data_IF_034195797441
#
_entry.id   IF_034195797441
#
_cell.length_a   1.000
_cell.length_b   1.000
_cell.length_c   1.000
_cell.angle_alpha   90.00
_cell.angle_beta   90.00
_cell.angle_gamma   90.00
#
_symmetry.space_group_name_H-M   'P 1'
#
loop_
_entity.id
_entity.type
_entity.pdbx_description
1 polymer ?
#
# COMPACT_ATOMS: atom_id res chain seq x y z
N UNK A 1 -6.76 5.68 -10.93
CA UNK A 1 -6.67 4.79 -10.01
C UNK A 1 -5.93 4.60 -8.88
N UNK A 2 -6.76 4.04 -7.44
CA UNK A 2 -5.72 4.36 -6.78
C UNK A 2 -5.22 2.98 -5.82
N UNK A 3 -4.01 2.77 -5.36
CA UNK A 3 -3.84 1.48 -5.32
C UNK A 3 -3.69 1.33 -3.34
N UNK A 4 -3.78 0.51 -2.95
CA UNK A 4 -3.42 0.48 -1.67
C UNK A 4 -2.59 -1.32 -1.53
N UNK A 5 -2.16 -1.07 -0.20
CA UNK A 5 -1.98 -2.53 0.77
C UNK A 5 -3.10 -2.90 1.72
N UNK A 6 -4.16 -3.89 1.28
CA UNK A 6 -4.82 -4.33 1.99
C UNK A 6 -4.86 -5.35 2.68
N UNK A 7 -4.81 -5.62 4.18
CA UNK A 7 -4.59 -6.61 4.90
C UNK A 7 -5.96 -6.89 5.94
N UNK A 8 -6.20 -8.16 6.04
CA UNK A 8 -7.49 -8.73 6.24
C UNK A 8 -7.25 -9.93 7.20
N UNK A 9 -8.18 -10.48 8.37
CA UNK A 9 -8.20 -11.38 8.93
C UNK A 9 -8.88 -12.17 8.25
N UNK A 10 -8.09 -13.80 8.04
CA UNK A 10 -8.89 -14.76 7.25
C UNK A 10 -10.43 -15.23 7.80
N UNK A 11 -10.42 -15.08 8.82
CA UNK A 11 -11.84 -15.39 9.70
C UNK A 11 -12.97 -13.92 9.41
N UNK A 12 -12.20 -13.19 9.08
CA UNK A 12 -13.57 -11.65 8.80
C UNK A 12 -12.61 -11.51 7.74
N UNK A 13 -13.33 -11.98 6.40
CA UNK A 13 -13.73 -11.64 5.45
C UNK A 13 -14.40 -9.63 5.38
N UNK A 14 -13.93 -9.21 4.85
CA UNK A 14 -14.39 -7.83 4.87
C UNK A 14 -14.25 -6.31 5.57
N UNK A 15 -14.02 -6.68 6.79
CA UNK A 15 -12.98 -6.22 7.76
C UNK A 15 -11.35 -6.37 7.36
N UNK A 16 -11.04 -4.80 7.56
CA UNK A 16 -9.71 -4.78 7.32
C UNK A 16 -8.81 -3.52 7.50
N UNK A 17 -7.53 -3.48 7.07
CA UNK A 17 -6.71 -2.44 7.37
C UNK A 17 -5.95 -2.00 6.29
N UNK A 18 -6.45 -0.63 5.35
CA UNK A 18 -6.07 -0.13 4.02
C UNK A 18 -4.76 0.94 4.06
N UNK A 19 -3.78 0.24 3.89
CA UNK A 19 -2.02 1.44 3.64
C UNK A 19 -2.16 1.94 2.29
N UNK A 20 -2.74 3.11 2.25
CA UNK A 20 -2.82 4.07 1.05
C UNK A 20 -1.50 4.79 0.66
N UNK A 21 -1.21 5.45 0.13
CA UNK A 21 -0.63 7.04 -0.39
C UNK A 21 -1.36 8.18 -1.29
N UNK A 22 -1.56 8.86 0.05
CA UNK A 22 -2.70 10.08 -0.57
C UNK A 22 -1.67 11.23 -0.68
N UNK A 23 -2.43 12.49 -1.51
CA UNK A 23 -1.58 13.61 -2.35
C UNK A 23 -2.35 14.39 -1.67
N UNK A 24 -1.52 15.04 -0.50
CA UNK A 24 -2.44 15.79 0.54
C UNK A 24 -2.45 17.79 -0.14
N UNK A 25 -2.97 17.64 -1.06
CA UNK A 25 -2.88 19.27 -2.09
C UNK A 25 -3.38 20.12 -1.43
N UNK A 26 -4.94 20.03 -0.85
CA UNK A 26 -5.64 21.41 -0.56
C UNK A 26 -5.17 22.08 0.75
N UNK A 27 -3.95 21.76 1.40
CA UNK A 27 -3.72 22.73 2.39
C UNK A 27 -2.03 22.42 3.02
N UNK A 28 -1.04 23.00 2.11
CA UNK A 28 -0.21 23.38 3.02
C UNK A 28 0.25 24.08 4.13
N UNK A 29 0.80 23.67 5.03
CA UNK A 29 0.63 24.41 6.23
C UNK A 29 2.30 24.54 6.64
N UNK A 30 3.03 25.69 6.67
CA UNK A 30 4.63 25.86 7.35
C UNK A 30 5.31 24.88 7.79
N UNK A 31 4.69 23.61 8.55
CA UNK A 31 5.09 22.54 9.47
C UNK A 31 4.93 21.15 8.18
N UNK A 32 3.93 21.41 7.24
CA UNK A 32 4.29 20.18 6.65
C UNK A 32 4.09 21.11 4.63
N UNK A 33 4.71 21.10 3.98
CA UNK A 33 4.65 22.35 3.09
C UNK A 33 4.36 20.83 1.41
N UNK A 34 2.99 20.83 1.69
CA UNK A 34 3.35 19.79 0.49
C UNK A 34 4.00 18.59 0.17
N UNK A 35 2.99 17.69 0.55
CA UNK A 35 3.89 15.81 0.22
C UNK A 35 2.62 14.84 0.30
N UNK A 36 3.25 13.69 -0.26
CA UNK A 36 2.17 12.47 -0.13
C UNK A 36 2.34 12.05 1.65
N UNK A 37 1.27 11.05 1.81
CA UNK A 37 1.37 10.76 3.17
C UNK A 37 0.83 9.34 2.71
N UNK A 38 1.65 8.70 3.52
CA UNK A 38 1.10 7.18 3.83
C UNK A 38 -0.22 7.16 4.69
N UNK A 39 -1.56 7.16 4.91
CA UNK A 39 -2.84 7.00 5.41
C UNK A 39 -3.19 6.03 5.62
N UNK A 40 -3.22 5.46 6.98
CA UNK A 40 -3.86 3.68 8.02
C UNK A 40 -4.93 4.02 7.62
N UNK A 41 -5.68 3.47 7.62
CA UNK A 41 -7.17 3.38 7.72
C UNK A 41 -8.04 1.71 8.16
N UNK A 42 -8.42 1.95 9.53
CA UNK A 42 -9.15 0.13 9.43
C UNK A 42 -10.65 0.53 9.02
N UNK A 43 -11.39 -0.88 8.88
CA UNK A 43 -12.39 -0.59 8.16
C UNK A 43 -13.01 -2.39 8.99
N UNK A 44 -14.49 -1.71 9.35
CA UNK A 44 -15.47 -2.68 9.43
C UNK A 44 -16.12 -3.87 8.65
N UNK A 45 -16.32 -2.71 7.41
CA UNK A 45 -16.48 -3.66 6.04
C UNK A 45 -15.85 -3.17 4.88
N UNK A 46 -15.55 -3.54 3.31
CA UNK A 46 -15.31 -3.36 2.84
C UNK A 46 -15.73 -1.89 2.17
N UNK A 47 -14.35 -0.71 1.82
CA UNK A 47 -14.47 0.26 1.58
C UNK A 47 -15.29 0.28 0.21
N UNK A 48 -16.56 1.36 0.33
CA UNK A 48 -17.58 1.36 -0.93
C UNK A 48 -17.20 1.67 -2.24
N UNK A 49 -15.45 2.31 -2.50
CA UNK A 49 -14.61 2.68 -3.67
C UNK A 49 -13.40 1.80 -3.80
N UNK A 50 -13.64 0.26 -3.09
CA UNK A 50 -12.78 -0.82 -3.50
C UNK A 50 -13.25 -1.27 -4.88
N UNK A 51 -12.58 -1.31 -6.01
CA UNK A 51 -12.80 -1.71 -7.48
C UNK A 51 -12.77 -3.53 -7.34
N UNK A 52 -12.10 -3.50 -6.75
CA UNK A 52 -11.05 -5.25 -6.88
C UNK A 52 -10.23 -5.19 -5.93
N UNK A 53 -9.40 -6.48 -5.27
CA UNK A 53 -8.11 -7.31 -4.43
C UNK A 53 -7.54 -8.47 -5.34
N UNK A 54 -6.39 -8.01 -5.02
CA UNK A 54 -5.43 -9.40 -5.70
C UNK A 54 -4.77 -10.13 -4.47
N UNK A 55 -4.99 -11.48 -3.89
CA UNK A 55 -3.91 -12.16 -2.53
C UNK A 55 -2.56 -11.74 -2.94
N UNK A 56 -1.57 -11.37 -2.63
CA UNK A 56 -0.54 -11.65 -2.80
C UNK A 56 0.83 -12.19 -2.19
N UNK A 57 -0.34 -12.78 -0.85
CA UNK A 57 0.49 -13.13 0.31
C UNK A 57 -0.44 -13.48 1.46
N UNK A 58 0.14 -14.17 2.62
CA UNK A 58 -0.22 -13.84 4.02
C UNK A 58 0.81 -13.89 4.93
N UNK A 59 0.23 -12.69 6.13
CA UNK A 59 1.16 -12.26 6.84
C UNK A 59 1.40 -13.47 7.96
N UNK A 60 2.36 -14.24 8.11
CA UNK A 60 2.79 -14.82 9.25
C UNK A 60 2.35 -14.60 10.40
N UNK A 61 2.11 -15.51 11.38
CA UNK A 61 1.64 -15.24 12.81
C UNK A 61 2.60 -14.88 13.74
N UNK A 62 3.35 -14.41 13.17
CA UNK A 62 4.87 -13.80 14.27
C UNK A 62 5.45 -11.98 13.57
N UNK A 63 4.19 -11.76 12.52
CA UNK A 63 4.03 -10.58 12.25
C UNK A 63 2.64 -9.42 12.88
N UNK A 64 2.39 -8.49 13.33
CA UNK A 64 1.27 -7.88 14.14
C UNK A 64 0.91 -6.79 12.82
N UNK A 65 0.36 -6.37 12.51
CA UNK A 65 -0.29 -5.56 11.94
C UNK A 65 0.84 -4.31 12.05
N UNK A 66 1.22 -3.83 13.57
CA UNK A 66 1.96 -2.85 13.82
C UNK A 66 3.56 -3.06 13.11
N UNK A 67 3.90 -4.18 12.56
CA UNK A 67 4.98 -4.23 12.41
C UNK A 67 5.35 -4.11 10.88
N UNK A 68 4.21 -4.62 10.19
CA UNK A 68 3.40 -4.50 8.94
C UNK A 68 3.39 -2.81 8.42
N UNK A 69 3.02 -2.02 9.36
CA UNK A 69 2.75 -0.35 9.12
C UNK A 69 4.04 0.04 9.12
N UNK A 70 4.92 -0.49 10.64
CA UNK A 70 6.52 0.02 10.64
C UNK A 70 7.31 -0.12 9.66
N UNK A 71 7.39 -1.40 8.55
CA UNK A 71 8.03 -2.00 7.23
C UNK A 71 7.02 -0.77 6.67
N UNK A 72 5.97 -0.82 6.00
CA UNK A 72 5.93 0.23 4.86
C UNK A 72 5.87 1.73 5.16
N UNK A 73 6.27 2.04 6.57
CA UNK A 73 6.83 3.41 6.58
C UNK A 73 8.22 3.70 6.07
N UNK A 74 9.22 2.61 6.19
CA UNK A 74 10.46 2.43 6.08
C UNK A 74 10.20 2.52 4.11
N UNK A 75 9.81 2.47 3.40
CA UNK A 75 9.59 2.73 2.28
C UNK A 75 9.82 4.13 1.74
N UNK A 76 10.48 4.92 1.09
CA UNK A 76 10.29 6.15 0.86
C UNK A 76 9.12 7.06 0.16
N UNK A 77 8.93 7.92 0.47
CA UNK A 77 8.01 8.92 -0.10
C UNK A 77 8.36 9.34 -0.76
N UNK A 78 7.45 9.94 -2.32
CA UNK A 78 7.80 10.63 -3.44
C UNK A 78 8.08 12.07 -3.06
N UNK A 79 7.92 11.90 -1.80
CA UNK A 79 8.08 14.21 -1.41
C UNK A 79 9.30 13.76 -0.53
N UNK A 80 10.27 12.96 -0.11
CA UNK A 80 11.31 12.50 0.68
C UNK A 80 12.33 12.78 -0.13
N UNK A 81 13.23 13.88 0.80
CA UNK A 81 14.50 14.69 -0.13
C UNK A 81 15.28 13.46 -0.65
N UNK A 82 15.36 13.23 -2.12
CA UNK A 82 16.29 12.23 -2.98
C UNK A 82 15.83 10.72 -2.65
N UNK A 83 14.46 10.53 -2.79
CA UNK A 83 13.83 8.90 -2.69
C UNK A 83 14.36 8.70 -3.80
N UNK A 84 13.87 9.27 -4.85
CA UNK A 84 13.99 8.52 -6.19
C UNK A 84 12.24 7.97 -6.68
N UNK A 85 11.50 8.22 -6.22
CA UNK A 85 9.92 7.49 -5.60
C UNK A 85 9.39 8.79 -6.60
N UNK A 86 8.81 8.02 -7.69
CA UNK A 86 8.14 9.38 -8.69
C UNK A 86 6.99 9.44 -8.28
N UNK A 87 6.22 8.69 -8.13
CA UNK A 87 4.38 8.19 -7.54
C UNK A 87 4.23 7.36 -6.19
N UNK A 88 2.78 7.05 -6.07
CA UNK A 88 2.50 6.40 -5.56
C UNK A 88 2.19 5.08 -6.49
N UNK A 89 2.52 4.43 -7.82
CA UNK A 89 2.90 3.12 -8.18
C UNK A 89 4.25 2.62 -7.83
N UNK A 90 5.33 3.87 -8.32
CA UNK A 90 6.50 3.36 -7.59
C UNK A 90 6.75 3.12 -6.16
N UNK A 91 5.99 3.96 -5.24
CA UNK A 91 5.66 3.84 -4.07
C UNK A 91 5.55 2.25 -3.38
N UNK A 92 4.35 1.76 -4.04
CA UNK A 92 3.76 0.56 -4.12
C UNK A 92 4.60 -0.57 -4.59
N UNK A 93 5.31 -0.21 -5.55
CA UNK A 93 6.16 -1.31 -5.69
C UNK A 93 7.55 -1.66 -4.95
N UNK A 94 7.97 -0.54 -4.45
CA UNK A 94 8.76 -0.40 -2.85
C UNK A 94 8.08 -1.30 -1.65
N UNK A 95 6.98 -0.71 -1.54
CA UNK A 95 6.21 -1.56 -0.38
C UNK A 95 5.93 -3.12 -0.54
N UNK A 96 5.86 -3.31 -1.80
CA UNK A 96 5.51 -4.76 -2.14
C UNK A 96 6.70 -5.60 -2.18
N UNK A 97 8.01 -4.99 -2.22
CA UNK A 97 9.71 -5.38 -1.83
C UNK A 97 9.73 -5.68 -0.77
N UNK A 98 9.65 -4.99 0.01
CA UNK A 98 9.46 -4.88 1.77
C UNK A 98 8.84 -5.76 2.03
N UNK A 99 7.47 -5.67 1.81
CA UNK A 99 6.09 -7.53 2.37
C UNK A 99 7.30 -8.21 1.58
N UNK A 100 7.84 -8.68 0.13
CA UNK A 100 8.44 -9.70 -0.57
C UNK A 100 10.14 -10.18 0.65
N UNK A 101 10.49 -8.93 1.13
CA UNK A 101 11.38 -9.48 2.42
C UNK A 101 11.30 -9.54 3.51
N UNK A 102 10.08 -9.30 4.53
CA UNK A 102 9.83 -9.84 5.85
C UNK A 102 8.61 -10.79 5.55
N UNK A 103 8.59 -11.57 4.64
CA UNK A 103 7.73 -12.51 4.12
C UNK A 103 5.96 -12.67 4.61
N UNK A 104 5.86 -10.91 4.44
CA UNK A 104 4.07 -10.83 4.35
C UNK A 104 3.61 -11.00 2.98
N UNK A 105 4.38 -11.05 1.66
CA UNK A 105 3.48 -11.44 0.95
C UNK A 105 4.72 -12.40 -0.11
N UNK A 106 4.41 -13.25 -1.22
CA UNK A 106 4.92 -14.31 -2.06
C UNK A 106 6.27 -13.59 -2.65
N UNK A 107 6.86 -14.07 -3.23
CA UNK A 107 8.10 -14.34 -3.95
C UNK A 107 7.23 -14.48 -5.11
N UNK A 108 7.17 -12.87 -6.32
CA UNK A 108 6.63 -13.04 -7.63
C UNK A 108 7.38 -12.00 -8.32
N UNK A 109 7.79 -11.55 -9.33
CA UNK A 109 8.07 -10.69 -10.11
C UNK A 109 7.09 -9.23 -10.11
N UNK A 110 7.57 -8.21 -9.24
CA UNK A 110 6.66 -6.75 -9.12
C UNK A 110 6.31 -6.44 -10.21
N UNK A 111 7.75 -6.10 -11.37
CA UNK A 111 7.46 -5.75 -12.47
C UNK A 111 6.23 -6.27 -13.45
N UNK A 112 6.27 -7.65 -13.59
CA UNK A 112 5.03 -8.35 -14.25
C UNK A 112 3.60 -8.23 -13.65
N UNK A 113 3.90 -8.59 -12.14
CA UNK A 113 2.46 -8.28 -11.63
C UNK A 113 1.50 -7.04 -11.48
N UNK A 114 2.60 -5.66 -11.59
CA UNK A 114 2.09 -4.12 -11.85
C UNK A 114 1.65 -4.12 -13.45
N UNK A 115 3.09 -5.00 -14.05
CA UNK A 115 1.87 -4.40 -15.45
C UNK A 115 0.86 -5.42 -15.99
N UNK A 116 0.42 -6.41 -15.46
CA UNK A 116 -0.82 -6.93 -15.79
C UNK A 116 -1.64 -6.56 -14.86
N UNK A 117 -1.57 -6.25 -13.88
CA UNK A 117 -2.38 -5.30 -12.68
C UNK A 117 -2.94 -3.83 -13.19
N UNK A 118 -2.34 -2.99 -14.15
CA UNK A 118 -2.41 -1.87 -14.34
C UNK A 118 -3.03 -1.81 -15.71
N UNK A 119 -2.70 -2.99 -16.61
CA UNK A 119 -3.27 -3.20 -18.37
C UNK A 119 -4.87 -3.59 -17.78
N UNK A 120 -4.98 -4.40 -16.39
CA UNK A 120 -6.55 -4.96 -16.24
C UNK A 120 -7.38 -3.87 -15.48
N UNK A 121 -7.06 -3.03 -14.33
CA UNK A 121 -7.47 -2.23 -14.16
C UNK A 121 -8.16 -1.14 -14.95
N UNK A 122 -7.98 -0.99 -15.98
CA UNK A 122 -8.67 -0.06 -17.26
C UNK A 122 -9.65 -0.77 -17.69
N UNK A 123 -9.76 -1.88 -17.10
CA UNK A 123 -11.46 -2.80 -17.63
C UNK A 123 -12.23 -2.90 -16.21
N UNK A 124 -12.22 -2.10 -15.38
CA UNK A 124 -12.56 -2.51 -14.37
C UNK A 124 -13.38 -1.40 -13.89
#
# INVERSE_FOLDING_TARGET
FHWSIWIEPKRAPDTGTSFALTDSLPHASVTDPFGWRLDVMSYDSLPSRMFGRIMIGKVPEDLSKKDIEETLKEVPLPSDPGSGVSDGVDWLKGALEVLQDCGAAERFSIEAFMGDAMGNAVQW
#
